data_IF_683175469995
#
_entry.id   IF_683175469995
#
_cell.length_a   1.000
_cell.length_b   1.000
_cell.length_c   1.000
_cell.angle_alpha   90.00
_cell.angle_beta   90.00
_cell.angle_gamma   90.00
#
_symmetry.space_group_name_H-M   'P 1'
#
loop_
_entity.id
_entity.type
_entity.pdbx_description
1 polymer ?
#
# COMPACT_ATOMS: atom_id res chain seq x y z
N UNK A 1 21.14 -13.72 -5.75
CA UNK A 1 19.76 -13.07 -6.50
C UNK A 1 19.24 -11.87 -5.88
N UNK A 2 18.61 -11.86 -6.81
CA UNK A 2 17.37 -10.37 -6.59
C UNK A 2 16.42 -10.77 -5.60
N UNK A 3 16.55 -9.52 -4.77
CA UNK A 3 15.29 -9.76 -3.86
C UNK A 3 13.97 -9.76 -4.34
N UNK A 4 12.97 -10.76 -3.59
CA UNK A 4 11.36 -10.80 -4.14
C UNK A 4 10.66 -9.79 -3.50
N UNK A 5 10.07 -8.75 -4.26
CA UNK A 5 8.77 -7.89 -3.87
C UNK A 5 7.71 -8.02 -4.08
N UNK A 6 6.64 -8.16 -3.07
CA UNK A 6 5.29 -8.14 -3.60
C UNK A 6 4.04 -6.88 -3.13
N UNK A 7 3.76 -6.50 -3.91
CA UNK A 7 2.92 -5.64 -3.78
C UNK A 7 1.22 -6.47 -4.29
N UNK A 8 0.58 -5.92 -2.98
CA UNK A 8 -0.64 -6.13 -3.61
C UNK A 8 -1.15 -4.40 -3.66
N UNK A 9 -2.63 -4.76 -4.77
CA UNK A 9 -3.12 -3.94 -5.65
C UNK A 9 -2.51 -3.62 -6.26
N UNK A 10 -0.92 -4.42 -7.04
CA UNK A 10 0.39 -3.75 -7.57
C UNK A 10 -0.09 -3.71 -9.10
N UNK A 11 -1.20 -3.89 -10.38
CA UNK A 11 -1.44 -3.53 -11.44
C UNK A 11 -1.59 -1.85 -11.66
N UNK A 12 -2.37 -1.04 -10.64
CA UNK A 12 -2.87 0.39 -11.33
C UNK A 12 -2.72 1.06 -10.09
N UNK A 13 -3.10 2.56 -10.56
CA UNK A 13 -2.56 4.01 -10.16
C UNK A 13 -1.08 3.61 -9.00
N UNK A 14 -1.38 3.89 -7.72
CA UNK A 14 0.32 3.78 -7.04
C UNK A 14 0.59 2.64 -7.15
N UNK A 15 0.09 1.23 -6.85
CA UNK A 15 0.39 0.13 -6.50
C UNK A 15 0.96 0.02 -7.99
N UNK A 16 0.69 0.08 -9.32
CA UNK A 16 1.49 0.11 -10.75
C UNK A 16 2.91 0.64 -10.89
N UNK A 17 2.90 1.97 -10.23
CA UNK A 17 3.84 2.86 -10.20
C UNK A 17 5.10 2.56 -9.78
N UNK A 18 5.04 1.90 -8.42
CA UNK A 18 5.68 0.83 -7.29
C UNK A 18 6.29 -0.27 -7.77
N UNK A 19 5.22 -1.07 -8.54
CA UNK A 19 5.69 -2.00 -8.92
C UNK A 19 6.58 -2.52 -10.31
N UNK A 20 6.18 -1.00 -10.89
CA UNK A 20 7.35 -0.58 -11.76
C UNK A 20 8.61 -0.12 -11.63
N UNK A 21 8.64 0.81 -10.43
CA UNK A 21 10.02 1.33 -9.23
C UNK A 21 10.79 0.52 -8.90
N UNK A 22 10.01 -0.54 -8.49
CA UNK A 22 10.73 -1.61 -7.89
C UNK A 22 11.30 -2.26 -8.74
N UNK A 23 10.53 -3.21 -9.87
CA UNK A 23 11.68 -3.80 -11.07
C UNK A 23 12.91 -2.99 -11.50
N UNK A 24 12.62 -1.28 -11.68
CA UNK A 24 13.52 -0.35 -12.54
C UNK A 24 15.02 -0.66 -11.67
N UNK A 25 14.29 -0.57 -9.83
CA UNK A 25 15.41 -0.48 -8.83
C UNK A 25 16.08 -2.55 -8.99
N UNK A 26 15.74 -3.13 -9.54
CA UNK A 26 16.45 -4.59 -9.86
C UNK A 26 16.17 -5.62 -8.89
N UNK A 27 14.78 -5.72 -8.56
CA UNK A 27 13.75 -6.54 -7.92
C UNK A 27 13.29 -7.21 -8.68
N UNK A 28 12.89 -8.54 -8.20
CA UNK A 28 11.92 -9.48 -8.77
C UNK A 28 10.69 -9.11 -8.15
N UNK A 29 9.71 -8.65 -9.06
CA UNK A 29 8.20 -8.33 -8.25
C UNK A 29 7.30 -9.54 -8.98
N UNK A 30 6.37 -9.24 -7.72
CA UNK A 30 4.99 -10.37 -7.68
C UNK A 30 3.97 -9.17 -7.26
N UNK A 31 2.88 -8.88 -8.33
CA UNK A 31 2.36 -7.90 -8.49
C UNK A 31 0.74 -8.58 -8.50
N UNK A 32 -0.29 -8.12 -7.22
CA UNK A 32 -1.26 -8.53 -6.66
C UNK A 32 -2.19 -8.08 -7.02
N UNK A 33 -3.35 -8.30 -7.77
CA UNK A 33 -4.75 -7.80 -7.67
C UNK A 33 -6.25 -8.72 -7.14
N UNK A 34 -7.03 -7.77 -7.41
CA UNK A 34 -8.79 -8.63 -6.76
C UNK A 34 -9.30 -9.02 -7.65
N UNK A 35 -9.31 -8.08 -8.44
CA UNK A 35 -10.61 -7.89 -9.84
C UNK A 35 -10.50 -7.80 -10.75
N UNK A 36 -9.66 -7.20 -11.89
CA UNK A 36 -9.74 -6.78 -12.94
C UNK A 36 -8.62 -7.85 -13.64
N UNK A 37 -9.08 -8.68 -14.17
CA UNK A 37 -8.39 -10.00 -15.22
C UNK A 37 -7.37 -9.01 -16.45
N UNK A 38 -8.21 -8.16 -17.12
CA UNK A 38 -7.83 -7.38 -18.36
C UNK A 38 -6.51 -6.56 -17.66
N UNK A 39 -7.26 -5.57 -16.74
CA UNK A 39 -6.09 -4.51 -16.10
C UNK A 39 -4.93 -5.52 -16.22
N UNK A 40 -5.17 -6.33 -15.59
CA UNK A 40 -3.76 -6.81 -15.19
C UNK A 40 -2.90 -7.74 -15.97
N UNK A 41 -3.95 -8.49 -16.91
CA UNK A 41 -2.90 -8.85 -18.15
C UNK A 41 -2.42 -8.03 -19.16
N UNK A 42 -2.94 -6.52 -18.93
CA UNK A 42 -2.49 -5.59 -19.89
C UNK A 42 -1.30 -4.80 -18.82
N UNK A 43 -0.97 -4.97 -17.83
CA UNK A 43 0.15 -4.51 -16.98
C UNK A 43 1.20 -5.89 -16.79
N UNK A 44 0.98 -6.84 -17.13
CA UNK A 44 1.43 -7.97 -17.33
C UNK A 44 2.40 -7.77 -18.92
N UNK A 45 1.43 -7.62 -19.81
CA UNK A 45 2.39 -7.81 -20.87
C UNK A 45 3.26 -6.17 -21.36
N UNK A 46 2.91 -5.00 -20.40
CA UNK A 46 3.94 -4.20 -20.89
C UNK A 46 5.03 -4.04 -19.89
N UNK A 47 4.71 -4.81 -18.73
CA UNK A 47 5.91 -4.24 -17.72
C UNK A 47 7.15 -5.75 -17.77
N UNK A 48 5.72 -7.20 -18.58
CA UNK A 48 6.40 -8.49 -17.77
C UNK A 48 6.71 -8.76 -16.32
N UNK A 49 6.26 -7.78 -15.61
CA UNK A 49 5.90 -8.35 -14.57
C UNK A 49 4.73 -8.88 -13.87
N UNK A 50 5.41 -10.57 -13.22
CA UNK A 50 4.39 -11.10 -12.83
C UNK A 50 3.43 -11.00 -11.78
N UNK A 51 1.72 -11.46 -12.66
CA UNK A 51 0.26 -10.82 -11.69
C UNK A 51 0.07 -12.38 -11.05
N UNK A 52 -0.94 -11.83 -9.84
CA UNK A 52 -1.47 -13.14 -9.14
C UNK A 52 -2.66 -12.79 -8.63
N UNK A 53 -3.62 -13.52 -8.79
CA UNK A 53 -5.13 -13.32 -8.47
C UNK A 53 -5.01 -13.60 -6.70
N UNK A 54 -5.54 -12.45 -5.92
CA UNK A 54 -6.59 -13.10 -4.76
C UNK A 54 -6.90 -12.11 -4.00
N UNK A 55 -7.92 -12.16 -3.03
CA UNK A 55 -8.63 -10.62 -2.08
C UNK A 55 -7.93 -11.09 -1.01
N UNK A 56 -6.82 -9.95 -0.67
CA UNK A 56 -6.13 -9.62 -0.11
C UNK A 56 -6.93 -9.34 1.56
N UNK A 57 -8.38 -9.91 1.30
CA UNK A 57 -9.63 -9.84 2.37
C UNK A 57 -9.22 -11.18 3.46
N UNK A 58 -9.02 -12.03 2.61
CA UNK A 58 -9.03 -13.42 2.75
C UNK A 58 -7.97 -13.86 3.37
N UNK A 59 -7.72 -14.57 4.63
CA UNK A 59 -6.20 -15.10 5.06
C UNK A 59 -6.45 -16.07 4.14
N UNK A 60 -6.82 -17.22 4.09
CA UNK A 60 -6.92 -18.49 3.42
C UNK A 60 -6.14 -18.26 2.29
N UNK A 61 -6.82 -17.06 1.38
CA UNK A 61 -6.70 -17.10 -0.21
C UNK A 61 -4.85 -16.05 -0.05
N UNK A 62 -5.04 -15.23 1.29
CA UNK A 62 -3.35 -14.47 1.40
C UNK A 62 -2.26 -15.80 1.39
N UNK A 63 -2.60 -16.66 2.35
CA UNK A 63 -1.46 -17.91 2.34
C UNK A 63 -1.35 -18.72 1.10
N UNK A 64 -2.07 -18.87 0.34
CA UNK A 64 -2.62 -19.45 -1.10
C UNK A 64 -1.70 -18.88 -1.74
N UNK A 65 -1.46 -17.48 -1.87
CA UNK A 65 -1.34 -16.51 -2.58
C UNK A 65 0.19 -16.56 -2.36
N UNK A 66 0.79 -16.15 -1.23
CA UNK A 66 1.95 -15.98 -0.72
C UNK A 66 2.84 -16.92 -1.27
N UNK A 67 2.57 -18.26 -0.92
CA UNK A 67 2.77 -19.73 -0.92
C UNK A 67 3.16 -19.53 -2.56
N UNK A 68 2.61 -19.55 -3.44
CA UNK A 68 2.26 -19.39 -4.63
C UNK A 68 3.72 -18.79 -5.44
N UNK A 69 3.45 -17.35 -4.88
CA UNK A 69 4.91 -16.34 -5.05
C UNK A 69 5.78 -16.90 -4.81
N UNK A 70 6.48 -17.33 -3.47
CA UNK A 70 6.95 -18.18 -3.21
C UNK A 70 7.61 -18.96 -3.92
N UNK A 71 7.08 -19.79 -4.57
CA UNK A 71 7.37 -20.89 -5.19
C UNK A 71 7.98 -20.76 -6.33
N UNK A 72 7.47 -19.63 -7.22
CA UNK A 72 8.00 -19.16 -8.24
C UNK A 72 8.65 -18.15 -8.07
N UNK A 73 8.95 -17.25 -7.44
CA UNK A 73 9.71 -16.47 -7.48
C UNK A 73 10.92 -16.29 -6.14
N UNK A 74 11.14 -17.10 -5.38
CA UNK A 74 11.23 -17.60 -3.87
C UNK A 74 10.98 -16.49 -2.92
N UNK A 75 11.70 -16.70 -1.83
CA UNK A 75 11.38 -16.18 -0.42
C UNK A 75 11.23 -14.51 -0.56
N UNK A 76 9.69 -14.10 -0.25
CA UNK A 76 9.00 -12.94 -0.39
C UNK A 76 10.21 -11.78 0.60
N UNK A 77 10.89 -10.91 0.53
CA UNK A 77 11.91 -9.82 1.28
C UNK A 77 10.91 -8.88 1.65
N UNK A 78 10.28 -7.94 0.72
CA UNK A 78 9.49 -6.83 0.60
C UNK A 78 8.68 -7.05 0.43
N UNK A 79 7.44 -6.34 1.50
CA UNK A 79 6.13 -6.62 1.17
C UNK A 79 5.70 -5.45 1.09
N UNK A 80 4.85 -4.92 0.32
CA UNK A 80 3.92 -3.42 -0.14
C UNK A 80 2.43 -3.68 0.47
N UNK A 81 1.80 -3.15 1.35
CA UNK A 81 0.41 -3.17 1.48
C UNK A 81 -0.16 -2.03 0.84
N UNK A 82 -0.40 -2.21 -0.47
CA UNK A 82 -0.64 -0.79 -1.33
C UNK A 82 -2.22 -1.13 -1.34
N UNK A 83 -2.83 -2.10 -1.55
CA UNK A 83 -3.95 -2.93 -1.93
C UNK A 83 -5.14 -1.77 -0.95
N UNK A 84 -6.09 -1.29 -1.28
CA UNK A 84 -7.57 -0.67 -0.01
C UNK A 84 -8.56 0.08 -1.54
N UNK A 85 -9.75 -0.07 -0.53
CA UNK A 85 -11.04 0.20 -1.20
C UNK A 85 -11.73 1.56 -0.30
N UNK A 86 -12.59 2.14 -1.37
CA UNK A 86 -13.08 3.66 -0.44
C UNK A 86 -15.01 2.89 -0.50
N UNK A 87 -15.90 3.62 0.58
CA UNK A 87 -17.33 3.57 1.03
C UNK A 87 -17.61 4.57 1.43
N UNK A 88 -17.48 5.47 0.77
CA UNK A 88 -17.83 6.73 1.19
C UNK A 88 -19.03 7.61 1.73
N UNK A 89 -19.61 7.80 2.96
CA UNK A 89 -20.63 8.48 3.00
C UNK A 89 -20.80 8.54 4.46
N UNK A 90 -21.32 9.66 4.81
CA UNK A 90 -21.88 9.98 6.63
C UNK A 90 -22.16 8.45 7.24
N UNK A 91 -21.49 8.99 8.67
CA UNK A 91 -21.62 7.87 9.72
C UNK A 91 -22.94 7.45 9.72
N UNK A 92 -23.87 8.28 10.12
CA UNK A 92 -25.51 8.47 9.92
C UNK A 92 -25.96 7.21 9.03
N UNK A 93 -25.85 7.59 7.92
CA UNK A 93 -26.22 6.71 6.38
C UNK A 93 -25.41 5.19 6.59
N UNK A 94 -24.04 5.34 7.15
CA UNK A 94 -22.93 4.38 6.68
C UNK A 94 -23.70 2.86 6.87
N UNK A 95 -24.08 1.80 5.67
CA UNK A 95 -24.29 0.62 6.32
C UNK A 95 -23.46 -0.01 6.84
N UNK A 96 -23.67 -1.05 7.69
CA UNK A 96 -22.54 -1.78 8.20
C UNK A 96 -21.31 -2.69 7.23
N UNK A 97 -22.18 -3.00 6.01
CA UNK A 97 -21.24 -3.89 4.96
C UNK A 97 -20.61 -2.31 5.08
N UNK A 98 -20.27 -1.37 4.47
CA UNK A 98 -19.48 -0.67 4.38
C UNK A 98 -18.60 -0.29 5.07
N UNK A 99 -18.56 -0.46 6.14
CA UNK A 99 -17.82 -1.02 7.41
C UNK A 99 -16.77 -1.88 7.20
N UNK A 100 -17.77 -2.54 7.08
CA UNK A 100 -17.26 -4.16 7.34
C UNK A 100 -15.87 -4.34 5.89
N UNK A 101 -16.05 -3.99 5.45
CA UNK A 101 -15.83 -4.13 3.37
C UNK A 101 -13.92 -3.58 3.59
N UNK A 102 -14.51 -1.95 4.41
CA UNK A 102 -13.30 -0.84 3.76
C UNK A 102 -12.30 -1.47 5.44
N UNK A 103 -13.40 -2.15 6.56
CA UNK A 103 -12.03 -2.32 7.34
C UNK A 103 -11.29 -3.33 7.50
N UNK A 104 -12.24 -4.70 6.76
CA UNK A 104 -11.18 -6.00 6.25
C UNK A 104 -10.19 -6.05 5.31
N UNK A 105 -10.86 -5.03 4.10
CA UNK A 105 -9.92 -4.59 2.95
C UNK A 105 -8.88 -3.92 3.11
N UNK A 106 -8.79 -2.66 3.99
CA UNK A 106 -7.45 -1.89 4.03
C UNK A 106 -7.04 -2.31 5.36
N UNK A 107 -7.52 -2.72 6.13
CA UNK A 107 -6.69 -2.97 7.91
C UNK A 107 -6.46 -3.87 8.01
N UNK A 108 -7.40 -4.86 7.80
CA UNK A 108 -7.18 -6.95 8.04
C UNK A 108 -6.34 -6.99 7.09
N UNK A 109 -6.31 -6.69 5.98
CA UNK A 109 -5.27 -7.16 4.89
C UNK A 109 -3.95 -7.06 5.55
N UNK A 110 -3.96 -6.08 6.14
CA UNK A 110 -2.24 -5.56 6.90
C UNK A 110 -1.92 -6.99 7.76
N UNK A 111 -2.94 -7.70 8.44
CA UNK A 111 -2.60 -8.68 9.31
C UNK A 111 -2.61 -9.88 8.26
N UNK A 112 -3.21 -10.36 7.23
CA UNK A 112 -3.52 -11.22 6.34
C UNK A 112 -1.86 -11.58 5.73
N UNK A 113 -1.78 -10.02 5.14
CA UNK A 113 -0.20 -10.48 4.45
C UNK A 113 0.84 -10.39 4.84
N UNK A 114 0.66 -9.94 6.26
CA UNK A 114 2.04 -9.68 7.44
C UNK A 114 2.39 -11.00 8.12
N UNK A 115 1.29 -11.52 8.80
CA UNK A 115 1.37 -12.93 9.16
C UNK A 115 1.92 -14.09 8.08
N UNK A 116 1.22 -13.91 6.74
CA UNK A 116 2.01 -15.13 5.69
C UNK A 116 3.35 -14.56 5.48
N UNK A 117 3.94 -13.99 5.33
CA UNK A 117 5.55 -13.39 5.46
C UNK A 117 6.44 -13.41 6.63
N UNK A 118 5.99 -12.62 7.60
CA UNK A 118 6.78 -12.47 8.49
C UNK A 118 7.64 -13.46 9.13
N UNK A 119 7.17 -14.69 9.59
CA UNK A 119 8.05 -16.04 9.79
C UNK A 119 9.37 -15.93 9.01
N UNK A 120 9.16 -16.19 7.52
CA UNK A 120 10.28 -16.62 6.51
C UNK A 120 11.25 -15.49 7.18
N UNK A 121 10.57 -14.13 7.05
CA UNK A 121 11.70 -12.81 7.02
C UNK A 121 12.32 -13.03 8.15
N UNK A 122 11.44 -12.97 9.67
CA UNK A 122 12.44 -13.69 10.99
C UNK A 122 13.74 -14.56 10.60
N UNK A 123 13.19 -15.58 10.25
CA UNK A 123 14.12 -16.71 10.04
C UNK A 123 15.39 -15.84 9.30
N UNK A 124 15.30 -15.44 8.34
CA UNK A 124 16.21 -14.85 7.58
C UNK A 124 16.67 -13.75 7.94
N UNK A 125 16.45 -13.26 8.92
CA UNK A 125 16.82 -12.00 9.67
C UNK A 125 16.89 -10.76 9.10
N UNK A 126 15.79 -10.40 7.57
CA UNK A 126 15.88 -9.51 7.34
C UNK A 126 14.49 -9.49 6.05
N UNK A 127 13.79 -8.28 6.39
CA UNK A 127 12.05 -7.89 5.91
C UNK A 127 12.28 -6.27 5.52
N UNK A 128 11.52 -6.13 5.01
CA UNK A 128 10.97 -4.41 4.43
C UNK A 128 9.69 -4.41 4.64
N UNK A 129 8.62 -4.11 5.37
CA UNK A 129 7.49 -3.83 5.41
C UNK A 129 7.16 -2.24 5.02
N UNK A 130 6.13 -2.01 3.85
CA UNK A 130 5.78 -0.91 3.73
C UNK A 130 4.46 -0.84 3.44
N UNK A 131 3.87 0.20 4.20
CA UNK A 131 1.89 -0.04 4.40
C UNK A 131 1.93 1.74 3.79
N UNK A 132 0.62 1.23 2.74
CA UNK A 132 0.55 2.78 1.95
C UNK A 132 -1.18 3.18 2.86
N UNK A 133 -0.53 4.16 3.47
CA UNK A 133 -1.84 4.28 4.72
C UNK A 133 -2.63 5.84 3.80
N UNK A 134 -3.16 6.94 4.37
CA UNK A 134 -3.38 8.51 3.62
C UNK A 134 -3.38 9.16 4.71
N UNK A 135 -3.11 10.53 4.33
CA UNK A 135 -3.28 11.49 5.04
C UNK A 135 -4.68 11.28 5.96
N UNK A 136 -5.31 10.95 5.27
CA UNK A 136 -6.98 10.69 5.75
C UNK A 136 -6.51 9.74 7.16
N UNK A 137 -5.67 8.86 7.00
CA UNK A 137 -5.74 8.32 8.12
C UNK A 137 -5.13 8.96 9.52
N UNK A 138 -4.17 10.33 9.13
CA UNK A 138 -3.69 11.23 9.98
C UNK A 138 -4.43 12.42 10.32
N UNK A 139 -5.15 12.83 9.78
CA UNK A 139 -6.24 14.20 10.30
C UNK A 139 -7.60 13.89 9.79
N UNK A 140 -8.13 12.73 9.65
CA UNK A 140 -9.52 12.14 8.99
C UNK A 140 -9.87 13.02 8.37
N UNK A 141 -11.38 12.45 7.60
CA UNK A 141 -11.74 12.88 6.25
C UNK A 141 -13.18 13.02 6.41
N UNK A 142 -13.86 14.07 6.53
CA UNK A 142 -15.93 13.90 6.02
C UNK A 142 -16.45 13.14 5.36
N UNK A 143 -17.15 12.30 6.04
CA UNK A 143 -17.73 11.01 4.98
C UNK A 143 -16.66 9.72 4.53
N UNK A 144 -15.98 10.03 5.78
CA UNK A 144 -14.57 8.52 5.48
C UNK A 144 -14.53 7.98 7.28
N UNK A 145 -15.07 8.04 7.56
CA UNK A 145 -15.57 7.72 8.85
C UNK A 145 -14.62 6.07 9.25
N UNK A 146 -14.77 5.23 8.35
CA UNK A 146 -14.33 3.75 8.04
C UNK A 146 -13.23 4.18 7.24
N UNK A 147 -13.21 4.37 6.66
CA UNK A 147 -11.17 4.98 5.87
C UNK A 147 -9.90 5.28 6.60
N UNK A 148 -10.91 6.49 7.58
CA UNK A 148 -10.07 7.59 8.28
C UNK A 148 -9.80 6.19 9.92
N UNK A 149 -10.50 5.52 10.13
CA UNK A 149 -10.42 4.67 10.71
C UNK A 149 -9.46 3.43 10.92
N UNK A 150 -9.86 3.11 9.45
CA UNK A 150 -8.73 1.93 8.63
C UNK A 150 -7.55 2.52 8.44
N UNK A 151 -6.81 3.29 7.74
CA UNK A 151 -5.65 4.28 7.77
C UNK A 151 -5.25 4.76 8.81
N UNK A 152 -5.95 5.24 9.73
CA UNK A 152 -4.78 5.37 11.15
C UNK A 152 -4.75 4.17 11.95
N UNK A 153 -5.63 2.73 11.80
CA UNK A 153 -5.21 1.55 12.38
C UNK A 153 -4.17 1.25 11.33
N UNK A 154 -3.64 1.40 10.14
CA UNK A 154 -2.65 1.15 9.89
C UNK A 154 -1.06 1.66 10.19
N UNK A 155 -1.53 2.80 10.71
CA UNK A 155 -0.12 3.77 11.27
C UNK A 155 -0.07 2.87 12.87
N UNK A 156 -0.86 2.59 13.34
CA UNK A 156 -1.07 1.84 14.77
C UNK A 156 -0.47 0.60 14.66
N UNK A 157 -0.72 -0.62 13.33
CA UNK A 157 0.20 -1.37 13.09
C UNK A 157 1.49 -1.92 12.81
N UNK A 158 2.02 -0.33 11.65
CA UNK A 158 2.96 -0.66 11.50
C UNK A 158 4.10 -0.08 12.76
N UNK A 159 3.69 1.01 13.61
CA UNK A 159 4.65 1.37 14.94
C UNK A 159 4.79 -0.16 15.53
N UNK A 160 3.81 -1.23 16.31
CA UNK A 160 4.01 -1.89 16.70
C UNK A 160 4.43 -3.52 16.23
N UNK A 161 4.49 -3.31 15.30
CA UNK A 161 5.11 -4.62 14.16
C UNK A 161 6.70 -4.17 14.16
N UNK A 162 6.77 -3.10 14.16
CA UNK A 162 8.36 -2.40 13.80
C UNK A 162 9.04 -2.89 15.22
N UNK A 163 8.34 -2.34 16.10
CA UNK A 163 8.78 -2.98 17.69
C UNK A 163 9.26 -4.57 18.08
N UNK A 164 8.30 -4.85 17.18
CA UNK A 164 8.52 -6.38 17.18
C UNK A 164 9.75 -7.21 16.01
N UNK A 165 9.64 -6.76 15.20
CA UNK A 165 10.54 -7.22 14.19
C UNK A 165 11.97 -6.53 14.20
N UNK A 166 12.43 -5.22 15.04
CA UNK A 166 13.50 -4.68 14.93
C UNK A 166 14.95 -5.37 15.05
N UNK A 167 14.50 -6.27 16.09
CA UNK A 167 15.80 -6.90 16.53
C UNK A 167 16.24 -7.98 15.75
N UNK A 168 14.84 -8.77 15.05
CA UNK A 168 15.64 -9.51 13.75
C UNK A 168 15.64 -9.10 12.39
N UNK A 169 16.16 -7.83 11.88
CA UNK A 169 16.03 -7.14 11.16
C UNK A 169 15.54 -7.00 9.59
N UNK A 170 13.84 -6.97 10.40
CA UNK A 170 12.72 -6.61 9.95
C UNK A 170 12.59 -4.89 10.10
N UNK A 171 12.30 -4.48 8.76
CA UNK A 171 11.63 -2.79 9.31
C UNK A 171 10.30 -2.77 8.76
N UNK A 172 9.52 -1.89 9.04
CA UNK A 172 8.01 -1.32 9.10
C UNK A 172 7.84 -0.23 9.28
N UNK A 173 7.21 0.39 7.81
CA UNK A 173 7.33 1.60 7.95
C UNK A 173 5.68 2.00 6.88
N UNK A 174 5.18 3.39 6.92
CA UNK A 174 4.04 3.51 6.65
C UNK A 174 3.87 4.72 5.70
N UNK A 175 3.92 5.05 4.52
CA UNK A 175 3.34 6.19 3.99
C UNK A 175 2.02 6.75 4.34
N UNK A 176 1.89 7.80 3.89
CA UNK A 176 0.72 8.56 4.31
C UNK A 176 0.61 9.61 2.79
N UNK A 177 0.36 9.46 1.67
CA UNK A 177 -0.17 9.99 0.33
C UNK A 177 -0.81 11.19 0.74
N UNK A 178 -0.94 12.06 0.33
CA UNK A 178 -2.27 12.84 -0.03
C UNK A 178 -2.58 12.93 -1.00
N UNK A 179 -3.48 13.66 -1.89
CA UNK A 179 -4.17 13.80 -3.44
C UNK A 179 -2.99 13.52 -4.31
N UNK A 180 -2.85 11.82 -5.08
CA UNK A 180 -1.99 11.59 -5.94
C UNK A 180 -3.07 11.81 -7.45
N UNK A 181 -2.73 11.58 -8.68
CA UNK A 181 -2.95 12.02 -9.76
C UNK A 181 -3.28 10.68 -10.17
N UNK A 182 -4.26 9.43 -9.44
CA UNK A 182 -4.56 8.08 -10.24
C UNK A 182 -5.67 8.31 -10.65
N UNK A 183 -6.17 7.56 -11.48
CA UNK A 183 -7.29 7.44 -12.29
C UNK A 183 -9.02 7.83 -11.58
N UNK A 184 -8.34 7.21 -10.59
CA UNK A 184 -9.55 7.73 -9.62
C UNK A 184 -9.82 9.12 -9.81
N UNK A 185 -8.69 10.06 -9.33
CA UNK A 185 -8.68 11.54 -9.05
C UNK A 185 -8.99 12.10 -9.65
N UNK A 186 -7.97 11.70 -11.20
CA UNK A 186 -8.64 12.25 -12.61
C UNK A 186 -9.70 12.45 -12.89
N UNK A 187 -11.03 11.59 -13.02
CA UNK A 187 -12.17 11.03 -13.18
C UNK A 187 -12.90 11.81 -12.22
N UNK A 188 -12.39 12.54 -11.50
CA UNK A 188 -13.51 13.73 -10.69
C UNK A 188 -13.65 14.90 -11.59
N UNK A 189 -14.82 15.69 -11.13
CA UNK A 189 -15.06 17.06 -11.92
C UNK A 189 -13.84 17.98 -11.96
N UNK A 190 -13.35 18.41 -12.91
CA UNK A 190 -12.78 19.82 -12.94
C UNK A 190 -12.63 20.62 -11.65
N UNK A 191 -13.87 21.18 -12.03
CA UNK A 191 -14.13 22.16 -10.86
C UNK A 191 -14.42 21.70 -9.53
N UNK A 192 -14.33 20.55 -8.99
CA UNK A 192 -14.23 19.81 -7.85
C UNK A 192 -12.78 20.26 -7.83
N UNK A 193 -11.71 19.17 -8.00
CA UNK A 193 -10.76 19.51 -8.17
C UNK A 193 -10.03 20.39 -8.23
N UNK A 194 -10.29 21.51 -9.00
CA UNK A 194 -9.85 23.18 -8.87
C UNK A 194 -10.13 23.52 -7.50
N UNK A 195 -11.25 24.06 -7.34
CA UNK A 195 -11.94 24.65 -6.19
C UNK A 195 -11.77 24.05 -4.94
N UNK A 196 -12.05 22.64 -4.74
CA UNK A 196 -12.27 22.37 -3.35
C UNK A 196 -10.80 21.84 -3.19
N UNK A 197 -9.99 20.75 -4.59
CA UNK A 197 -8.92 19.72 -3.70
C UNK A 197 -7.47 20.92 -4.02
N UNK A 198 -7.27 21.48 -5.11
CA UNK A 198 -5.83 21.57 -4.99
C UNK A 198 -4.95 22.60 -4.05
N UNK A 199 -6.51 23.97 -3.83
CA UNK A 199 -6.42 25.15 -2.99
C UNK A 199 -6.02 24.57 -1.30
N UNK A 200 -6.27 23.00 -1.24
CA UNK A 200 -5.59 22.84 0.21
C UNK A 200 -4.28 21.63 -0.04
N UNK A 201 -3.54 21.60 -1.41
CA UNK A 201 -2.31 21.21 -1.43
C UNK A 201 -1.27 22.38 -1.34
N UNK A 202 -0.43 22.85 -0.21
CA UNK A 202 0.56 23.78 -0.40
C UNK A 202 1.37 24.09 -1.51
N UNK A 203 1.95 22.49 -1.83
CA UNK A 203 2.62 22.78 -3.40
C UNK A 203 1.56 23.16 -4.91
N UNK A 204 0.56 23.34 -4.66
CA UNK A 204 -0.11 23.81 -5.70
C UNK A 204 -0.21 22.83 -6.62
N UNK A 205 -0.22 21.35 -6.61
CA UNK A 205 -0.31 20.07 -7.33
C UNK A 205 -0.92 18.90 -6.86
N UNK A 206 -1.51 17.93 -7.46
CA UNK A 206 -1.07 16.47 -7.24
C UNK A 206 0.07 16.20 -6.86
N UNK A 207 0.50 14.96 -6.21
CA UNK A 207 1.37 14.31 -6.10
C UNK A 207 1.17 13.50 -7.48
N UNK A 208 2.40 13.04 -7.83
CA UNK A 208 2.04 11.60 -9.05
C UNK A 208 2.35 10.42 -8.71
N UNK A 209 1.98 9.32 -8.55
CA UNK A 209 2.64 7.64 -8.35
C UNK A 209 3.69 7.85 -8.23
N UNK A 210 4.23 8.17 -8.72
CA UNK A 210 6.07 7.41 -8.87
C UNK A 210 6.75 8.49 -7.97
N UNK A 211 5.97 9.26 -7.40
CA UNK A 211 6.27 10.31 -6.03
C UNK A 211 6.50 9.38 -5.00
N UNK A 212 5.28 8.99 -4.62
CA UNK A 212 5.05 7.79 -4.08
C UNK A 212 6.22 6.26 -3.99
N UNK A 213 6.00 6.05 -5.09
CA UNK A 213 6.61 4.36 -5.75
C UNK A 213 8.73 5.10 -5.06
N UNK A 214 8.70 6.59 -5.28
CA UNK A 214 9.94 6.40 -5.02
C UNK A 214 10.32 6.63 -3.36
N UNK A 215 9.22 6.49 -2.35
CA UNK A 215 9.69 6.57 -1.10
C UNK A 215 9.82 5.06 -0.95
N UNK A 216 8.77 4.12 -1.36
CA UNK A 216 8.69 2.77 -1.27
C UNK A 216 9.87 1.96 -1.90
N UNK A 217 10.52 2.59 -3.12
CA UNK A 217 12.22 2.42 -3.06
C UNK A 217 13.52 2.76 -2.44
N UNK A 218 13.20 3.71 -1.76
CA UNK A 218 13.92 4.19 -0.68
C UNK A 218 14.11 3.09 0.72
N UNK A 219 12.49 2.98 0.89
CA UNK A 219 12.04 2.20 2.11
C UNK A 219 12.57 0.95 2.31
N UNK A 220 12.38 0.52 0.82
CA UNK A 220 12.53 -1.42 0.50
C UNK A 220 14.55 -1.51 1.02
N UNK A 221 15.13 -0.45 0.25
CA UNK A 221 16.54 -0.61 0.09
C UNK A 221 17.32 -1.43 1.36
N UNK A 222 18.48 -2.40 0.64
CA UNK A 222 19.43 -2.73 2.18
C UNK A 222 19.92 -1.66 3.11
N UNK A 223 19.98 -0.85 2.92
CA UNK A 223 20.57 0.42 3.48
C UNK A 223 20.18 1.47 4.27
N UNK A 224 18.32 0.94 3.84
CA UNK A 224 17.34 1.95 4.95
C UNK A 224 17.16 1.29 6.10
N UNK A 225 17.94 0.25 6.65
CA UNK A 225 17.66 -0.39 7.71
C UNK A 225 17.62 0.03 9.43
N UNK A 226 17.70 2.03 9.39
CA UNK A 226 17.60 2.38 10.61
C UNK A 226 15.83 3.24 10.25
N UNK A 227 15.47 2.96 9.15
CA UNK A 227 14.18 3.45 9.19
C UNK A 227 12.95 2.51 9.43
N UNK A 228 12.46 2.44 10.70
CA UNK A 228 11.03 1.59 11.43
C UNK A 228 10.45 2.11 12.00
N UNK A 229 9.24 2.13 11.79
CA UNK A 229 7.88 2.49 12.92
C UNK A 229 7.83 4.22 12.26
N UNK A 230 8.36 4.29 11.05
CA UNK A 230 8.45 5.94 10.62
C UNK A 230 6.73 6.15 10.13
N UNK A 231 6.36 7.10 10.11
CA UNK A 231 5.17 7.66 9.39
C UNK A 231 5.28 8.59 8.57
N UNK A 232 5.72 8.26 7.03
CA UNK A 232 6.15 9.22 6.15
C UNK A 232 5.20 9.97 5.13
N UNK A 233 5.10 11.14 5.71
CA UNK A 233 3.60 12.11 5.17
C UNK A 233 4.40 12.65 3.74
N UNK A 234 3.36 11.65 2.71
CA UNK A 234 3.94 12.49 1.08
C UNK A 234 2.43 13.01 0.63
N UNK A 235 2.32 14.15 1.10
CA UNK A 235 1.33 14.86 0.71
C UNK A 235 0.81 16.19 0.56
N UNK A 236 2.56 17.04 -0.17
CA UNK A 236 2.33 18.08 -0.55
C UNK A 236 2.38 18.96 0.33
N UNK A 237 2.33 18.90 1.74
CA UNK A 237 2.31 20.02 2.98
C UNK A 237 0.84 20.34 3.27
N UNK A 238 -0.19 19.37 2.87
CA UNK A 238 -1.83 19.10 3.48
C UNK A 238 -1.63 18.96 4.54
N UNK A 239 -0.74 18.47 5.55
CA UNK A 239 -0.42 17.81 6.73
C UNK A 239 1.03 17.52 7.35
N UNK A 240 0.86 18.46 8.35
CA UNK A 240 2.15 18.34 9.08
C UNK A 240 2.00 17.26 9.97
N UNK A 241 2.97 15.95 10.55
CA UNK A 241 2.76 15.15 11.97
C UNK A 241 4.28 15.53 12.51
#
# INVERSE_FOLDING_TARGET
MARVALVTGGTRGIGAAISRALKAAGYNVAANYGSSDEAAAKFKAETGINVYKWDVSSFDACAAGVKKVEAELGPIDILVNNAGITRDTQLHRMKPEQWTEVINTNLGSLFNMCRNVIEGMRERKFGRIINISSINGQKGQFGQTNYSAAKAGEIGFTKALAQEGARVGITVNAICPGYIATDMVKAMPQEVLQKNILPQIPIGRLGEPEEIARCVVFLAADDAGLFTGATLSANGGQYYA
#
